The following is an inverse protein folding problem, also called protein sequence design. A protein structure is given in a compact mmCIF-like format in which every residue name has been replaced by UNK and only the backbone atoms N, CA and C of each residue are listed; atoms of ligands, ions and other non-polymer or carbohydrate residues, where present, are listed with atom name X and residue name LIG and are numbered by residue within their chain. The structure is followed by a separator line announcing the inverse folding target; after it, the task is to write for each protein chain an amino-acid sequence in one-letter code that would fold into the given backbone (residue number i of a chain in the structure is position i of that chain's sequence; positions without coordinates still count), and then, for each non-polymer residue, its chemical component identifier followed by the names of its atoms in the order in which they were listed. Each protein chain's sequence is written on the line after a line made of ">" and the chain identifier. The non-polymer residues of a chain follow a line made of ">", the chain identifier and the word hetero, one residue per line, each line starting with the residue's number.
data_IF_352844321619
#
_entry.id   IF_352844321619
#
_cell.length_a   1.000
_cell.length_b   1.000
_cell.length_c   1.000
_cell.angle_alpha   90.00
_cell.angle_beta   90.00
_cell.angle_gamma   90.00
#
_symmetry.space_group_name_H-M   'P 1'
#
loop_
_entity.id
_entity.type
_entity.pdbx_description
1 polymer ?
#
# COMPACT_ATOMS: atom_id res chain seq x y z
N UNK A 1 -7.97 3.38 -19.82
CA UNK A 1 -6.34 3.72 -18.90
C UNK A 1 -5.96 2.67 -18.57
N UNK A 2 -6.48 1.42 -17.78
CA UNK A 2 -6.34 0.39 -17.19
C UNK A 2 -5.48 -0.99 -17.99
N UNK A 3 -5.16 -0.54 -19.34
CA UNK A 3 -4.12 -1.69 -20.07
C UNK A 3 -2.96 -1.02 -19.73
N UNK A 4 -2.72 0.16 -19.34
CA UNK A 4 -1.52 0.28 -19.49
C UNK A 4 -0.49 -0.07 -17.92
N UNK A 5 -1.42 -0.06 -16.99
CA UNK A 5 -1.03 -0.68 -15.42
C UNK A 5 -0.90 -1.93 -15.50
N UNK A 6 -0.10 -2.61 -14.92
CA UNK A 6 0.54 -4.15 -14.24
C UNK A 6 0.60 -4.01 -12.51
N UNK A 7 0.16 -5.00 -12.50
CA UNK A 7 0.79 -5.48 -10.65
C UNK A 7 2.17 -5.12 -10.59
N UNK A 8 2.58 -5.28 -9.79
CA UNK A 8 4.11 -5.32 -9.44
C UNK A 8 4.34 -6.52 -9.44
N UNK A 9 5.75 -6.80 -9.68
CA UNK A 9 6.26 -8.80 -9.57
C UNK A 9 6.08 -9.23 -7.95
N UNK A 10 5.07 -10.00 -8.16
CA UNK A 10 4.35 -10.79 -6.48
C UNK A 10 5.03 -11.78 -6.49
N UNK A 11 5.75 -12.77 -7.97
CA UNK A 11 6.56 -14.36 -7.88
C UNK A 11 7.81 -14.00 -6.43
N UNK A 12 7.92 -13.32 -5.95
CA UNK A 12 8.75 -14.10 -4.67
C UNK A 12 7.87 -14.17 -3.43
N UNK A 13 7.06 -13.20 -3.85
CA UNK A 13 6.05 -12.90 -2.40
C UNK A 13 5.36 -14.30 -2.22
N UNK A 14 4.50 -14.70 -3.28
CA UNK A 14 4.14 -15.87 -3.75
C UNK A 14 4.50 -16.74 -3.41
N UNK A 15 6.15 -16.55 -3.53
CA UNK A 15 6.62 -18.52 -3.53
C UNK A 15 7.19 -18.35 -1.55
N UNK A 16 7.49 -17.36 -1.26
CA UNK A 16 7.46 -17.64 0.33
C UNK A 16 6.05 -17.69 0.81
N UNK A 17 5.17 -16.91 0.28
CA UNK A 17 4.03 -17.47 0.90
C UNK A 17 3.65 -19.16 1.08
N UNK A 18 3.90 -19.59 -0.13
CA UNK A 18 3.45 -20.80 -0.25
C UNK A 18 4.32 -22.08 0.83
N UNK A 19 5.62 -21.55 0.84
CA UNK A 19 6.39 -22.20 2.45
C UNK A 19 5.91 -22.17 3.28
N UNK A 20 5.29 -21.16 3.77
CA UNK A 20 4.49 -20.82 5.00
C UNK A 20 3.33 -21.08 5.24
N UNK A 21 2.63 -21.33 3.91
CA UNK A 21 1.10 -21.46 3.66
C UNK A 21 0.76 -22.53 2.76
N UNK A 22 1.16 -23.74 2.85
CA UNK A 22 1.12 -24.90 2.02
C UNK A 22 -0.11 -25.34 1.36
N UNK A 23 -1.34 -24.78 2.18
CA UNK A 23 -2.72 -24.50 1.88
C UNK A 23 -2.58 -22.95 1.85
N UNK A 24 -3.29 -22.65 0.12
CA UNK A 24 -3.36 -21.03 0.02
C UNK A 24 -4.84 -20.88 0.91
N UNK A 25 -5.89 -21.26 0.76
CA UNK A 25 -6.78 -21.57 1.77
C UNK A 25 -7.13 -21.01 2.58
N UNK A 26 -5.79 -21.10 3.66
CA UNK A 26 -5.66 -21.05 5.04
C UNK A 26 -5.14 -19.21 5.33
N UNK A 27 -4.95 -18.31 4.36
CA UNK A 27 -4.74 -17.39 4.04
C UNK A 27 -5.96 -16.84 4.48
N UNK A 28 -6.26 -15.81 5.44
CA UNK A 28 -7.20 -15.21 6.08
C UNK A 28 -7.20 -13.63 6.05
N UNK A 29 -6.09 -13.25 6.39
CA UNK A 29 -6.35 -11.60 6.70
C UNK A 29 -4.27 -11.39 4.86
N UNK A 30 -4.83 -10.18 4.51
CA UNK A 30 -3.78 -9.53 3.53
C UNK A 30 -3.54 -8.09 3.45
N UNK A 31 -2.49 -7.47 4.07
CA UNK A 31 -2.67 -6.16 4.48
C UNK A 31 -1.85 -5.82 2.65
N UNK A 32 -2.62 -4.53 1.58
CA UNK A 32 -1.38 -3.94 1.21
C UNK A 32 -1.40 -2.11 1.00
N UNK A 33 -0.27 -1.81 1.60
CA UNK A 33 -0.28 -0.51 2.19
C UNK A 33 0.62 0.01 1.34
N UNK A 34 -0.07 1.32 0.36
CA UNK A 34 0.45 2.36 -0.77
C UNK A 34 -0.04 1.54 -1.86
N UNK A 35 -1.06 0.95 -2.23
CA UNK A 35 -1.94 0.18 -3.49
C UNK A 35 -1.82 0.66 -4.27
N UNK A 36 -2.09 1.72 -4.78
CA UNK A 36 -2.04 2.93 -5.92
C UNK A 36 -3.25 2.90 -6.99
N UNK A 37 -3.22 1.25 -7.48
CA UNK A 37 -4.78 0.98 -7.62
C UNK A 37 -5.34 -0.51 -7.66
N UNK A 38 -4.82 -1.25 -6.42
CA UNK A 38 -5.35 -2.14 -6.23
C UNK A 38 -4.81 -3.32 -7.03
N UNK A 39 -4.02 -3.41 -7.93
CA UNK A 39 -3.75 -4.43 -8.98
C UNK A 39 -3.06 -6.05 -7.97
N UNK A 40 -2.48 -5.04 -7.03
CA UNK A 40 -1.35 -6.10 -6.40
C UNK A 40 -2.53 -7.06 -5.27
N UNK A 41 -3.53 -6.22 -4.47
CA UNK A 41 -5.07 -6.53 -4.04
C UNK A 41 -5.48 -7.43 -5.16
N UNK A 42 -5.79 -7.25 -6.60
CA UNK A 42 -6.50 -8.15 -7.10
C UNK A 42 -6.22 -9.36 -7.67
N UNK A 43 -4.28 -9.44 -7.95
CA UNK A 43 -3.73 -10.54 -7.81
C UNK A 43 -3.54 -11.41 -6.45
N UNK A 44 -3.51 -10.73 -5.25
CA UNK A 44 -4.00 -11.84 -3.77
C UNK A 44 -5.32 -12.40 -3.72
N UNK A 45 -6.18 -11.84 -4.61
CA UNK A 45 -7.59 -12.49 -3.93
C UNK A 45 -8.06 -13.33 -4.91
N UNK A 46 -6.80 -13.60 -5.85
CA UNK A 46 -7.23 -14.52 -6.99
C UNK A 46 -6.44 -15.72 -6.34
N UNK A 47 -5.03 -15.71 -5.99
CA UNK A 47 -4.10 -16.14 -5.26
C UNK A 47 -4.23 -17.15 -4.09
N UNK A 48 -5.44 -16.32 -3.12
CA UNK A 48 -5.70 -16.59 -1.86
C UNK A 48 -7.13 -16.30 -1.81
N UNK A 49 -7.92 -17.22 -2.02
CA UNK A 49 -9.41 -17.48 -2.15
C UNK A 49 -10.21 -17.29 -1.08
N UNK A 50 -9.78 -17.24 0.61
CA UNK A 50 -10.81 -17.04 1.32
C UNK A 50 -9.95 -15.91 2.14
N UNK A 51 -9.10 -15.17 1.59
CA UNK A 51 -8.11 -14.29 2.63
C UNK A 51 -9.30 -12.25 2.42
N UNK A 52 -9.74 -11.83 3.37
CA UNK A 52 -9.84 -10.55 3.27
C UNK A 52 -8.85 -9.47 3.17
N UNK A 53 -8.97 -8.76 1.97
CA UNK A 53 -7.77 -7.67 2.10
C UNK A 53 -7.96 -6.14 2.14
N UNK A 54 -6.90 -5.86 3.23
CA UNK A 54 -7.26 -4.45 3.45
C UNK A 54 -6.21 -3.48 3.18
N UNK A 55 -6.70 -3.31 1.49
CA UNK A 55 -6.04 -1.87 0.81
C UNK A 55 -5.95 -0.32 1.75
N UNK A 56 -4.68 -0.19 2.00
CA UNK A 56 -4.71 1.35 2.13
C UNK A 56 -3.82 2.62 1.16
N UNK A 57 -4.56 2.96 0.67
CA UNK A 57 -3.99 4.07 -0.53
C UNK A 57 -4.44 5.66 0.59
N UNK A 58 -3.07 6.53 -0.03
CA UNK A 58 -3.44 8.01 0.65
C UNK A 58 -3.96 8.83 -0.42
N UNK A 59 -3.17 8.86 -1.53
CA UNK A 59 -3.63 9.57 -2.98
C UNK A 59 -5.51 9.33 -3.05
N UNK A 60 -5.73 10.57 -2.83
CA UNK A 60 -7.22 10.79 -3.26
C UNK A 60 -7.48 10.56 -4.93
N UNK A 61 -6.73 10.19 -5.92
CA UNK A 61 -6.73 10.07 -7.12
C UNK A 61 -6.18 8.45 -6.99
N UNK A 62 -5.32 7.97 -6.84
CA UNK A 62 -5.27 6.52 -6.64
C UNK A 62 -6.33 5.79 -5.89
N UNK A 63 -6.57 6.54 -5.18
CA UNK A 63 -7.86 5.70 -4.86
C UNK A 63 -9.27 5.23 -5.27
N UNK A 64 -9.85 6.22 -5.83
CA UNK A 64 -10.78 6.55 -6.95
C UNK A 64 -10.17 4.88 -7.80
N UNK A 65 -9.32 4.96 -8.36
CA UNK A 65 -8.69 4.11 -9.24
C UNK A 65 -8.49 2.67 -8.61
N UNK A 66 -8.35 2.15 -6.91
CA UNK A 66 -8.40 1.49 -6.53
C UNK A 66 -10.20 1.03 -6.13
N UNK A 67 -10.76 1.84 -5.88
CA UNK A 67 -12.30 1.31 -6.27
C UNK A 67 -12.77 0.95 -6.93
N UNK A 68 -12.44 1.42 -8.68
CA UNK A 68 -13.05 1.66 -9.58
C UNK A 68 -12.36 -0.19 -10.13
N UNK A 69 -10.84 -0.08 -10.03
CA UNK A 69 -10.09 -1.81 -10.21
C UNK A 69 -10.89 -3.01 -9.10
N UNK A 70 -11.18 -2.41 -8.33
CA UNK A 70 -11.61 -3.98 -7.17
C UNK A 70 -12.93 -4.10 -7.10
N UNK A 71 -14.08 -3.11 -7.34
CA UNK A 71 -15.38 -2.72 -7.37
C UNK A 71 -15.97 -4.46 -7.11
N UNK A 72 -15.73 -5.02 -7.88
CA UNK A 72 -16.61 -6.50 -8.38
C UNK A 72 -15.86 -7.89 -7.31
N UNK A 73 -14.86 -7.16 -6.29
CA UNK A 73 -14.32 -8.38 -5.53
C UNK A 73 -14.62 -7.50 -3.94
N UNK A 74 -15.71 -8.36 -3.40
CA UNK A 74 -15.80 -8.19 -2.51
C UNK A 74 -15.10 -8.22 -0.84
N UNK A 75 -14.26 -8.87 -1.13
CA UNK A 75 -12.90 -9.49 -0.19
C UNK A 75 -12.09 -8.25 -0.26
N UNK A 76 -11.82 -7.45 -1.05
CA UNK A 76 -10.84 -6.30 -1.50
C UNK A 76 -11.87 -4.87 -0.45
N UNK A 77 -11.20 -4.89 0.53
CA UNK A 77 -11.84 -3.50 1.41
C UNK A 77 -10.95 -2.60 1.32
N UNK A 78 -10.77 -1.09 0.91
CA UNK A 78 -10.11 -0.33 0.29
C UNK A 78 -10.34 1.60 0.93
N UNK A 79 -9.18 1.75 1.80
CA UNK A 79 -9.32 2.65 2.77
C UNK A 79 -8.49 3.78 2.19
N UNK A 80 -8.96 5.15 2.01
CA UNK A 80 -8.90 6.69 1.50
C UNK A 80 -7.79 6.94 2.69
N UNK A 81 -6.82 6.54 3.16
CA UNK A 81 -5.86 7.08 4.55
C UNK A 81 -4.42 6.84 4.05
N UNK A 82 -3.59 7.66 4.61
CA UNK A 82 -2.10 7.55 4.61
C UNK A 82 -1.76 6.68 6.28
N UNK A 83 -1.36 5.02 5.78
CA UNK A 83 -0.57 4.76 7.07
C UNK A 83 0.91 5.10 7.65
N UNK A 84 0.18 5.75 9.08
CA UNK A 84 1.08 6.26 9.58
C UNK A 84 0.96 5.58 11.40
N UNK A 85 2.72 6.47 11.83
CA UNK A 85 2.87 6.29 13.16
C UNK A 85 1.78 7.29 14.30
N UNK A 86 0.63 7.59 13.97
CA UNK A 86 -0.62 8.06 14.68
C UNK A 86 -1.66 7.96 13.60
N UNK A 87 -2.77 8.14 14.17
CA UNK A 87 -3.92 8.36 14.06
C UNK A 87 -4.70 10.10 13.55
N UNK A 88 -5.25 10.32 12.96
CA UNK A 88 -5.31 12.11 12.85
C UNK A 88 -5.61 12.59 11.84
N UNK A 89 -5.12 13.46 11.33
CA UNK A 89 -4.47 14.30 9.61
C UNK A 89 -2.89 14.31 9.38
N UNK A 90 -2.31 13.73 8.77
CA UNK A 90 -1.30 14.44 8.25
C UNK A 90 -1.06 15.22 6.79
N UNK A 91 -0.01 15.78 6.62
CA UNK A 91 0.67 16.37 5.03
C UNK A 91 1.25 14.92 4.61
N UNK A 92 0.81 15.19 3.19
CA UNK A 92 1.03 14.09 2.39
C UNK A 92 1.63 14.93 0.81
N UNK A 93 2.73 14.48 0.34
CA UNK A 93 2.96 14.75 -0.99
C UNK A 93 2.72 13.75 -2.32
N UNK A 94 1.84 14.65 -2.71
CA UNK A 94 1.00 13.78 -4.07
C UNK A 94 1.89 14.60 -5.13
N UNK A 95 2.00 13.66 -5.78
CA UNK A 95 2.49 13.58 -7.35
C UNK A 95 1.40 14.53 -8.40
N UNK A 96 1.77 15.61 -8.96
CA UNK A 96 1.36 16.53 -9.70
C UNK A 96 1.34 15.97 -11.27
N UNK A 97 0.70 15.48 -11.62
CA UNK A 97 1.01 14.23 -13.13
C UNK A 97 1.09 15.73 -14.27
N UNK A 98 0.73 16.26 -13.93
CA UNK A 98 0.55 17.52 -15.28
C UNK A 98 1.64 18.24 -15.24
N UNK A 99 2.83 17.91 -13.86
CA UNK A 99 4.32 19.42 -13.78
C UNK A 99 5.38 18.07 -13.80
N UNK A 100 5.04 17.17 -13.16
CA UNK A 100 5.66 16.17 -13.51
C UNK A 100 6.54 15.85 -14.63
N UNK A 101 8.15 15.99 -14.80
CA UNK A 101 8.53 15.57 -15.88
C UNK A 101 9.07 13.19 -15.60
N UNK A 102 8.52 12.83 -16.58
CA UNK A 102 8.69 11.66 -15.75
C UNK A 102 8.68 10.85 -17.43
N UNK A 103 8.77 9.46 -17.63
CA UNK A 103 8.66 8.72 -19.05
C UNK A 103 7.22 7.88 -18.21
N UNK A 104 7.00 8.06 -17.04
CA UNK A 104 5.46 7.28 -16.66
C UNK A 104 3.97 8.28 -16.70
N UNK A 105 3.48 7.48 -17.81
CA UNK A 105 2.14 7.85 -18.77
C UNK A 105 0.82 8.75 -18.05
N UNK A 106 1.39 8.01 -16.56
CA UNK A 106 0.42 8.94 -15.49
C UNK A 106 0.98 10.00 -15.05
N UNK A 107 2.25 10.24 -15.41
CA UNK A 107 2.74 11.37 -14.50
C UNK A 107 3.04 10.67 -12.60
N UNK A 108 3.60 9.73 -13.24
CA UNK A 108 4.41 8.98 -11.65
C UNK A 108 3.28 9.14 -10.08
N UNK A 109 1.66 8.49 -10.20
CA UNK A 109 1.23 8.92 -9.06
C UNK A 109 1.57 8.17 -7.87
N UNK A 110 2.40 7.04 -8.31
CA UNK A 110 3.00 6.17 -7.23
C UNK A 110 3.90 6.24 -6.57
N UNK A 111 4.68 7.62 -7.04
CA UNK A 111 5.67 8.22 -6.50
C UNK A 111 5.55 9.59 -5.18
N UNK A 112 3.78 9.28 -4.93
CA UNK A 112 3.01 9.60 -4.34
C UNK A 112 3.49 9.79 -2.40
N UNK A 113 4.26 10.11 -1.25
CA UNK A 113 4.68 9.69 0.12
C UNK A 113 4.05 10.60 0.81
N UNK A 114 4.60 10.61 2.10
CA UNK A 114 4.37 11.07 3.15
C UNK A 114 6.16 11.77 3.29
N UNK A 115 6.73 11.84 2.69
CA UNK A 115 7.74 12.25 2.59
C UNK A 115 7.71 13.28 1.18
N UNK A 116 8.61 15.04 1.54
CA UNK A 116 8.52 15.45 0.31
C UNK A 116 9.51 14.96 -0.49
N UNK A 117 9.54 14.45 -2.06
CA UNK A 117 10.83 14.19 -2.68
C UNK A 117 12.30 15.30 -2.18
N UNK A 118 13.59 14.35 -2.16
CA UNK A 118 14.52 15.24 -1.94
C UNK A 118 15.01 15.93 -3.14
N UNK A 119 14.55 15.51 -4.20
CA UNK A 119 14.89 16.14 -6.07
C UNK A 119 16.09 15.54 -6.42
N UNK A 120 17.02 14.32 -5.69
CA UNK A 120 18.46 13.79 -6.23
C UNK A 120 18.26 12.66 -6.93
N UNK A 121 16.53 12.00 -7.66
CA UNK A 121 16.63 11.16 -8.11
C UNK A 121 17.24 12.03 -9.53
N UNK A 122 17.88 11.26 -10.39
CA UNK A 122 18.24 11.60 -12.00
C UNK A 122 17.16 11.46 -12.96
N UNK A 123 16.46 10.64 -12.66
CA UNK A 123 15.80 10.41 -13.78
C UNK A 123 14.55 10.45 -13.93
N UNK A 124 13.91 11.34 -13.04
CA UNK A 124 12.44 12.38 -12.80
C UNK A 124 12.54 13.60 -12.02
N UNK A 125 11.92 14.30 -12.41
CA UNK A 125 11.55 15.60 -12.05
C UNK A 125 10.26 15.59 -11.41
N UNK A 126 9.60 15.38 -9.96
CA UNK A 126 8.64 15.37 -9.35
C UNK A 126 8.46 16.77 -8.75
N UNK A 127 7.92 16.74 -9.27
CA UNK A 127 6.65 18.07 -8.89
C UNK A 127 5.19 17.63 -7.52
N UNK A 128 5.51 18.19 -6.92
CA UNK A 128 4.62 17.41 -5.40
C UNK A 128 3.47 18.67 -4.91
N UNK A 129 2.20 18.37 -4.94
CA UNK A 129 1.42 19.21 -3.89
C UNK A 129 1.54 18.69 -2.67
N UNK A 130 1.24 19.64 -1.57
CA UNK A 130 1.04 19.48 -0.50
C UNK A 130 -0.23 18.69 -0.02
N UNK A 131 -0.82 18.20 0.40
CA UNK A 131 -2.35 17.93 0.65
C UNK A 131 -2.29 17.59 1.89
N UNK A 132 -3.25 17.72 2.96
CA UNK A 132 -3.86 17.12 4.01
C UNK A 132 -4.73 15.56 3.89
N UNK A 133 -4.63 14.70 4.02
CA UNK A 133 -4.89 13.26 4.00
C UNK A 133 -5.49 12.99 5.52
N UNK A 134 -6.21 11.87 5.86
CA UNK A 134 -6.38 11.35 6.98
C UNK A 134 -5.00 10.06 7.21
N UNK A 135 -5.12 9.85 8.67
CA UNK A 135 -3.72 9.07 8.71
C UNK A 135 -4.28 8.25 10.02
N UNK A 136 -3.79 6.61 9.44
CA UNK A 136 -4.03 5.91 10.40
C UNK A 136 -2.83 5.21 10.89
N UNK A 137 -3.29 5.02 12.55
CA UNK A 137 -1.93 3.83 12.92
C UNK A 137 -2.45 2.45 12.75
N UNK A 138 -1.84 1.64 12.46
CA UNK A 138 -2.22 0.07 11.93
C UNK A 138 -3.10 -0.59 13.60
N UNK A 139 -2.28 -0.47 14.91
CA UNK A 139 -2.47 -0.93 16.02
C UNK A 139 -3.81 -0.27 15.79
N UNK A 140 -4.00 0.56 16.09
CA UNK A 140 -5.57 1.66 16.28
C UNK A 140 -7.01 0.91 15.63
N UNK A 141 -6.15 0.84 14.18
CA UNK A 141 -7.12 0.65 13.20
C UNK A 141 -7.92 -1.27 13.21
N UNK A 142 -6.60 -2.16 13.67
CA UNK A 142 -7.07 -3.14 13.74
C UNK A 142 -7.65 -3.80 15.52
N UNK A 143 -7.62 -2.98 16.23
CA UNK A 143 -8.47 -2.99 17.53
C UNK A 143 -9.77 -2.83 17.32
N UNK A 144 -9.96 -1.32 16.10
CA UNK A 144 -11.32 -0.63 16.15
C UNK A 144 -12.21 -2.17 14.80
N UNK A 145 -11.10 -2.52 14.02
CA UNK A 145 -12.10 -3.28 12.83
C UNK A 145 -12.34 -5.05 13.31
N UNK A 146 -11.46 -5.42 14.74
CA UNK A 146 -11.35 -6.80 15.18
C UNK A 146 -10.05 -7.62 14.39
N UNK A 147 -9.56 -6.71 14.02
CA UNK A 147 -8.03 -7.88 12.99
C UNK A 147 -7.03 -7.91 13.95
N UNK A 148 -7.03 -9.14 14.16
CA UNK A 148 -6.57 -9.91 15.04
C UNK A 148 -4.73 -10.56 15.12
N UNK A 149 -4.45 -10.61 13.78
CA UNK A 149 -3.50 -11.18 13.35
C UNK A 149 -3.58 -10.78 11.09
N UNK A 150 -2.45 -11.05 11.08
CA UNK A 150 -2.20 -10.35 9.54
C UNK A 150 -1.22 -11.53 9.06
N UNK A 151 -1.80 -12.47 7.95
CA UNK A 151 -0.90 -13.55 7.17
C UNK A 151 0.00 -12.93 6.52
N UNK A 152 0.04 -11.93 5.86
CA UNK A 152 0.48 -11.55 4.43
C UNK A 152 0.56 -10.04 4.76
N UNK A 153 1.54 -8.95 4.51
CA UNK A 153 1.46 -7.66 4.64
C UNK A 153 2.35 -7.37 3.24
N UNK A 154 1.71 -6.77 2.65
CA UNK A 154 2.97 -5.86 0.84
C UNK A 154 2.68 -4.58 1.05
N UNK A 155 3.83 -3.99 1.25
CA UNK A 155 4.27 -2.24 1.85
C UNK A 155 4.94 -2.02 0.44
N UNK A 156 4.32 -1.24 -0.10
CA UNK A 156 5.23 0.09 -0.61
C UNK A 156 4.20 0.92 -0.79
N UNK A 157 5.01 2.36 0.13
CA UNK A 157 4.51 3.19 0.81
C UNK A 157 5.53 4.58 0.61
N UNK A 158 6.47 4.27 -0.50
CA UNK A 158 7.58 5.25 -0.97
C UNK A 158 8.20 5.73 0.29
N UNK A 159 9.19 5.06 0.81
CA UNK A 159 10.02 5.20 1.95
C UNK A 159 9.37 4.98 3.45
N UNK A 160 8.17 5.03 3.29
CA UNK A 160 7.28 5.44 4.61
C UNK A 160 7.18 3.87 5.48
N UNK A 161 7.95 2.72 4.81
CA UNK A 161 8.13 1.67 5.61
C UNK A 161 8.53 1.74 7.52
N UNK A 162 9.55 2.44 7.73
CA UNK A 162 10.08 2.32 9.13
C UNK A 162 9.03 3.23 9.71
N UNK A 163 8.06 4.05 9.50
CA UNK A 163 7.04 4.91 10.23
C UNK A 163 5.90 3.81 10.02
N UNK A 164 5.96 3.55 9.32
CA UNK A 164 4.42 2.04 9.21
C UNK A 164 4.40 0.79 10.18
N UNK A 165 5.80 0.56 10.71
CA UNK A 165 6.29 -0.34 11.64
C UNK A 165 6.26 0.46 13.19
N UNK A 166 6.96 1.68 13.31
CA UNK A 166 6.52 2.20 14.20
C UNK A 166 5.03 2.12 15.42
N UNK A 167 4.67 2.46 14.30
CA UNK A 167 3.01 2.79 14.37
C UNK A 167 2.69 1.37 14.45
N UNK A 168 2.69 0.03 13.53
CA UNK A 168 1.81 -1.15 14.38
C UNK A 168 2.69 -1.66 16.02
N UNK A 169 3.54 -1.07 16.18
CA UNK A 169 4.10 -1.51 17.42
C UNK A 169 4.22 -2.89 17.71
N UNK A 170 4.94 -3.34 19.00
CA UNK A 170 5.58 -4.81 18.94
C UNK A 170 4.22 -5.69 18.53
N UNK A 171 3.16 -5.35 19.56
CA UNK A 171 2.01 -6.22 19.88
C UNK A 171 1.72 -7.12 18.16
N UNK A 172 1.38 -5.91 17.12
CA UNK A 172 0.48 -6.13 16.06
C UNK A 172 2.09 -6.85 15.22
N UNK A 173 3.05 -6.44 15.03
CA UNK A 173 4.18 -6.80 14.19
C UNK A 173 4.62 -7.94 14.64
N UNK A 174 4.23 -8.99 15.96
CA UNK A 174 4.86 -9.91 16.28
C UNK A 174 3.34 -11.07 15.53
N UNK A 175 2.46 -10.43 15.14
CA UNK A 175 1.41 -11.33 14.36
C UNK A 175 1.24 -11.95 13.22
N UNK A 176 2.36 -10.54 12.29
CA UNK A 176 2.63 -10.91 10.84
C UNK A 176 3.51 -11.88 10.41
N UNK A 177 2.62 -12.84 9.58
CA UNK A 177 4.00 -13.93 9.38
C UNK A 177 4.53 -13.62 8.28
N UNK A 178 4.36 -12.94 6.89
CA UNK A 178 5.70 -12.58 5.95
C UNK A 178 5.02 -11.09 6.08
N UNK A 179 6.26 -10.20 5.53
CA UNK A 179 6.37 -8.93 4.82
C UNK A 179 7.46 -9.12 3.81
N UNK A 180 6.26 -8.59 2.73
CA UNK A 180 7.15 -7.51 1.71
C UNK A 180 7.29 -6.30 1.71
N UNK A 181 8.50 -6.03 1.63
CA UNK A 181 8.28 -4.22 1.85
C UNK A 181 9.60 -3.81 0.64
N UNK A 182 9.11 -2.81 -0.29
CA UNK A 182 9.61 -1.97 -0.63
C UNK A 182 11.28 -0.79 0.43
N UNK A 183 12.03 -0.65 0.54
CA UNK A 183 13.16 -0.05 1.12
C UNK A 183 13.36 1.23 0.10
N UNK A 184 13.49 2.21 0.92
CA UNK A 184 14.27 3.85 0.35
C UNK A 184 14.94 4.06 1.34
N UNK A 185 16.30 4.36 1.32
CA UNK A 185 17.63 4.74 2.10
C UNK A 185 17.34 6.50 2.47
N UNK A 186 16.83 7.27 1.16
CA UNK A 186 16.80 8.64 1.36
C UNK A 186 15.62 8.84 0.11
N UNK A 187 14.35 9.09 0.70
CA UNK A 187 13.12 9.46 -0.02
C UNK A 187 13.24 11.20 0.00
#
# INVERSE_FOLDING_TARGET
>A
MVDKLKPEDTTKFIHYSKLKFPNFDDVSVIFDIGSRHSLESIEFSKKFPNANIYAFEANPKCYRDCIENAKSIERINIYNVAVNNYDGICDFYAINPEKTITPWFDGNLGASSLYKANGKYPHEKYVQDKIEVSSVRLDSWCNANGVKNIDLMWIDAQGAGMRIFEGMGKKLLNTVKIIQIELEGTP
#
